data_IF_383260742891
#
_entry.id   IF_383260742891
#
_cell.length_a   1.000
_cell.length_b   1.000
_cell.length_c   1.000
_cell.angle_alpha   90.00
_cell.angle_beta   90.00
_cell.angle_gamma   90.00
#
_symmetry.space_group_name_H-M   'P 1'
#
loop_
_entity.id
_entity.type
_entity.pdbx_description
1 polymer ?
#
# COMPACT_ATOMS: atom_id res chain seq x y z
N UNK A 1 -14.65 27.96 -17.38
CA UNK A 1 -14.74 27.61 -18.62
C UNK A 1 -15.01 26.24 -18.88
N UNK A 2 -15.90 26.14 -19.63
CA UNK A 2 -16.01 24.60 -20.30
C UNK A 2 -15.70 24.84 -22.26
N UNK A 3 -14.93 24.13 -22.53
CA UNK A 3 -14.64 24.15 -23.82
C UNK A 3 -15.46 22.77 -24.28
N UNK A 4 -16.36 22.66 -25.37
CA UNK A 4 -16.89 21.20 -25.05
C UNK A 4 -17.99 21.67 -26.57
N UNK A 5 -18.06 20.51 -27.21
CA UNK A 5 -18.97 20.70 -28.24
C UNK A 5 -20.35 21.49 -28.09
N UNK A 6 -21.20 21.92 -29.04
CA UNK A 6 -22.14 23.18 -28.27
C UNK A 6 -23.63 22.56 -29.24
N UNK A 7 -23.12 21.52 -30.30
CA UNK A 7 -24.32 21.04 -31.09
C UNK A 7 -23.75 19.25 -32.08
N UNK A 8 -24.96 18.54 -31.39
CA UNK A 8 -24.51 17.29 -32.75
C UNK A 8 -25.70 16.15 -31.77
N UNK A 9 -26.41 16.31 -31.35
CA UNK A 9 -27.08 15.10 -31.14
C UNK A 9 -27.08 14.05 -29.49
N UNK A 10 -25.72 14.54 -28.87
CA UNK A 10 -25.12 14.07 -27.98
C UNK A 10 -24.97 15.14 -26.99
N UNK A 11 -25.33 16.03 -26.71
CA UNK A 11 -24.93 17.44 -25.61
C UNK A 11 -23.93 17.21 -25.23
N UNK A 12 -23.20 17.70 -25.83
CA UNK A 12 -21.27 18.17 -25.56
C UNK A 12 -21.10 18.96 -23.95
N UNK A 13 -21.94 19.60 -23.22
CA UNK A 13 -21.39 19.82 -21.80
C UNK A 13 -23.02 19.57 -21.39
N UNK A 14 -23.70 19.55 -20.31
CA UNK A 14 -24.83 19.51 -19.54
C UNK A 14 -24.49 18.54 -18.52
N UNK A 15 -25.63 19.38 -17.52
CA UNK A 15 -26.13 18.64 -15.88
C UNK A 15 -27.31 17.99 -16.15
N UNK A 16 -27.29 16.91 -16.14
CA UNK A 16 -28.08 15.56 -16.13
C UNK A 16 -28.14 14.83 -14.71
N UNK A 17 -30.06 14.61 -14.92
CA UNK A 17 -30.33 13.63 -13.45
C UNK A 17 -30.09 11.86 -14.01
N UNK A 18 -30.12 11.40 -15.02
CA UNK A 18 -29.46 10.53 -15.38
C UNK A 18 -27.79 10.26 -15.23
N UNK A 19 -27.19 9.21 -14.70
CA UNK A 19 -26.50 8.99 -13.93
C UNK A 19 -25.96 9.63 -12.67
N UNK A 20 -26.62 9.72 -11.32
CA UNK A 20 -26.32 10.54 -10.29
C UNK A 20 -25.73 10.06 -9.23
N UNK A 21 -24.56 10.82 -8.98
CA UNK A 21 -23.62 10.73 -7.75
C UNK A 21 -24.25 10.77 -6.55
N UNK A 22 -24.97 10.00 -5.72
CA UNK A 22 -25.11 10.17 -4.56
C UNK A 22 -27.01 10.91 -4.75
N UNK A 23 -27.58 10.71 -5.55
CA UNK A 23 -28.69 11.17 -6.15
C UNK A 23 -28.80 12.35 -6.76
N UNK A 24 -27.52 13.30 -6.84
CA UNK A 24 -27.07 14.61 -7.01
C UNK A 24 -27.11 14.66 -8.39
N UNK A 25 -27.65 16.02 -9.40
CA UNK A 25 -26.97 16.32 -10.62
C UNK A 25 -25.55 16.30 -11.04
N UNK A 26 -25.38 15.62 -12.15
CA UNK A 26 -24.12 15.49 -12.01
C UNK A 26 -23.27 16.22 -13.81
N UNK A 27 -22.07 16.58 -14.28
CA UNK A 27 -21.78 17.47 -15.17
C UNK A 27 -21.46 16.33 -16.26
N UNK A 28 -21.80 16.77 -17.18
CA UNK A 28 -21.84 15.47 -18.26
C UNK A 28 -20.69 15.94 -19.41
N UNK A 29 -19.71 15.72 -19.67
CA UNK A 29 -18.57 16.03 -20.90
C UNK A 29 -18.64 15.42 -21.70
N UNK A 30 -18.50 15.51 -23.13
CA UNK A 30 -18.42 15.27 -24.42
C UNK A 30 -17.26 15.38 -24.83
N UNK A 31 -15.80 14.73 -25.63
CA UNK A 31 -15.01 15.01 -26.12
C UNK A 31 -15.30 15.46 -27.64
N UNK A 32 -14.19 16.50 -28.20
CA UNK A 32 -15.17 17.49 -29.64
C UNK A 32 -14.74 16.13 -31.18
N UNK A 33 -13.80 15.32 -30.78
CA UNK A 33 -13.25 14.47 -31.52
C UNK A 33 -12.49 13.14 -31.15
N UNK A 34 -12.11 12.14 -31.57
CA UNK A 34 -11.27 11.40 -30.98
C UNK A 34 -9.60 11.98 -30.12
N UNK A 35 -9.60 13.23 -31.10
CA UNK A 35 -8.10 14.13 -31.05
C UNK A 35 -8.11 15.19 -30.19
N UNK A 36 -9.24 15.53 -30.13
CA UNK A 36 -9.42 16.84 -28.84
C UNK A 36 -10.98 16.75 -28.34
N UNK A 37 -10.03 16.54 -27.04
CA UNK A 37 -10.80 16.91 -25.86
C UNK A 37 -11.85 17.80 -25.32
N UNK A 38 -12.93 17.35 -24.15
CA UNK A 38 -13.60 18.60 -23.67
C UNK A 38 -12.97 19.00 -22.53
N UNK A 39 -12.60 20.18 -22.13
CA UNK A 39 -11.32 21.15 -21.47
C UNK A 39 -13.20 21.57 -19.98
N UNK A 40 -12.86 21.46 -19.32
CA UNK A 40 -13.07 22.11 -17.81
C UNK A 40 -11.87 22.61 -17.49
N UNK A 41 -11.74 24.01 -17.22
CA UNK A 41 -10.85 24.77 -16.50
C UNK A 41 -11.11 26.04 -15.94
N UNK A 42 -10.50 26.31 -15.12
CA UNK A 42 -10.54 27.53 -14.08
C UNK A 42 -9.34 28.17 -13.51
N UNK A 43 -9.13 29.47 -13.51
CA UNK A 43 -8.42 30.03 -13.13
C UNK A 43 -8.91 30.42 -11.63
N UNK A 44 -8.17 30.39 -10.45
CA UNK A 44 -8.60 31.15 -9.47
C UNK A 44 -7.44 30.73 -8.36
N UNK A 45 -7.24 32.05 -7.16
CA UNK A 45 -6.51 32.00 -5.97
C UNK A 45 -6.29 30.63 -4.99
N UNK A 46 -5.12 30.20 -4.76
CA UNK A 46 -5.23 29.18 -3.76
C UNK A 46 -5.39 29.63 -2.33
N UNK A 47 -5.64 29.32 -0.95
CA UNK A 47 -5.51 29.76 0.23
C UNK A 47 -4.25 29.74 0.69
N UNK A 48 -3.40 30.74 1.10
CA UNK A 48 -2.20 30.56 1.51
C UNK A 48 -2.26 29.90 2.71
N UNK A 49 -3.36 29.74 3.95
CA UNK A 49 -3.31 29.25 5.36
C UNK A 49 -2.97 27.82 5.08
N UNK A 50 -3.53 26.70 4.91
CA UNK A 50 -3.76 25.05 4.78
C UNK A 50 -3.25 24.80 3.21
N UNK A 51 -2.73 23.60 3.43
CA UNK A 51 -2.59 22.74 1.95
C UNK A 51 -3.99 22.45 1.60
N UNK A 52 -3.56 22.13 -0.01
CA UNK A 52 -5.08 22.14 -0.86
C UNK A 52 -5.09 20.88 -1.79
N UNK A 53 -6.31 20.22 -2.10
CA UNK A 53 -5.96 19.72 -3.06
C UNK A 53 -7.40 20.14 -4.06
N UNK A 54 -7.07 18.93 -5.37
CA UNK A 54 -8.14 19.28 -6.61
C UNK A 54 -9.23 17.92 -6.34
N UNK A 55 -10.34 17.41 -5.24
CA UNK A 55 -11.19 16.28 -6.00
C UNK A 55 -12.25 16.76 -6.56
N UNK A 56 -12.17 15.33 -7.39
CA UNK A 56 -12.74 15.05 -8.79
C UNK A 56 -13.81 13.61 -8.67
N UNK A 57 -15.16 13.42 -8.58
CA UNK A 57 -15.84 12.50 -8.49
C UNK A 57 -15.92 11.84 -10.18
N UNK A 58 -15.61 10.83 -10.82
CA UNK A 58 -15.61 10.75 -12.50
C UNK A 58 -15.72 9.24 -13.02
N UNK A 59 -16.46 9.21 -13.57
CA UNK A 59 -17.08 7.61 -14.63
C UNK A 59 -17.15 7.91 -15.70
N UNK A 60 -16.95 6.66 -17.09
CA UNK A 60 -17.01 6.64 -17.89
C UNK A 60 -18.81 6.28 -18.36
N UNK A 61 -19.00 6.93 -19.63
CA UNK A 61 -20.59 5.94 -19.51
C UNK A 61 -20.79 4.68 -19.74
N UNK A 62 -21.57 3.67 -19.18
CA UNK A 62 -21.71 2.39 -19.18
C UNK A 62 -21.87 1.85 -20.99
N UNK A 63 -20.58 2.22 -21.90
CA UNK A 63 -21.14 1.06 -22.91
C UNK A 63 -19.73 0.70 -23.06
N UNK A 64 -19.98 -0.52 -23.43
CA UNK A 64 -18.87 -1.82 -23.80
C UNK A 64 -17.56 -0.60 -24.38
N UNK A 65 -17.62 -0.03 -25.06
CA UNK A 65 -16.48 0.36 -25.90
C UNK A 65 -16.18 1.69 -25.38
N UNK A 66 -16.39 2.29 -24.69
CA UNK A 66 -15.88 3.87 -24.20
C UNK A 66 -14.66 3.76 -23.07
N UNK A 67 -13.52 3.97 -23.43
CA UNK A 67 -12.51 4.22 -23.10
C UNK A 67 -10.98 4.97 -22.52
N UNK A 68 -12.47 6.21 -21.85
CA UNK A 68 -12.08 7.76 -21.73
C UNK A 68 -10.90 7.91 -20.85
N UNK A 69 -9.70 8.98 -21.40
CA UNK A 69 -8.91 9.43 -20.72
C UNK A 69 -9.11 10.45 -20.17
N UNK A 70 -8.69 11.07 -18.93
CA UNK A 70 -8.61 12.09 -18.06
C UNK A 70 -7.28 12.66 -18.33
N UNK A 71 -7.40 13.84 -17.99
CA UNK A 71 -5.99 14.80 -17.79
C UNK A 71 -5.87 15.70 -16.68
N UNK A 72 -5.21 15.88 -16.18
CA UNK A 72 -5.23 17.08 -14.83
C UNK A 72 -4.22 17.83 -14.83
N UNK A 73 -4.60 19.35 -15.24
CA UNK A 73 -3.06 20.01 -15.24
C UNK A 73 -3.08 21.46 -14.18
N UNK A 74 -2.43 21.83 -13.91
CA UNK A 74 -2.02 23.25 -12.83
C UNK A 74 -0.84 24.46 -13.67
N UNK A 75 -1.20 25.17 -13.63
CA UNK A 75 -0.38 26.30 -14.91
C UNK A 75 -0.04 25.27 -15.88
N UNK A 76 -0.39 24.46 -16.65
CA UNK A 76 -0.02 23.76 -17.65
C UNK A 76 0.91 22.64 -17.10
N UNK A 77 1.10 21.89 -16.32
CA UNK A 77 2.02 21.30 -15.50
C UNK A 77 1.02 20.13 -15.81
N UNK A 78 1.30 18.82 -15.85
CA UNK A 78 0.42 17.92 -15.00
C UNK A 78 0.51 16.87 -14.05
N UNK A 79 -0.92 17.38 -12.92
CA UNK A 79 -0.59 17.02 -11.94
C UNK A 79 -0.69 15.30 -11.47
N UNK A 80 -0.93 15.04 -12.55
CA UNK A 80 -0.55 13.10 -12.62
C UNK A 80 -0.19 13.04 -14.18
N UNK A 81 -0.13 11.60 -14.82
CA UNK A 81 -0.12 10.85 -15.70
C UNK A 81 -1.81 10.38 -16.39
N UNK A 82 -2.01 10.92 -17.76
CA UNK A 82 -3.05 10.10 -18.17
C UNK A 82 -4.01 9.30 -17.35
N UNK A 83 -5.10 9.02 -16.96
CA UNK A 83 -6.05 8.09 -16.14
C UNK A 83 -6.80 7.98 -17.05
N UNK A 84 -7.34 6.42 -17.52
CA UNK A 84 -8.16 5.68 -18.37
C UNK A 84 -9.39 5.49 -17.13
N UNK A 85 -10.43 5.86 -17.18
CA UNK A 85 -11.67 5.40 -16.32
C UNK A 85 -12.52 4.94 -16.86
N UNK A 86 -12.57 3.87 -16.25
CA UNK A 86 -13.62 2.36 -16.22
C UNK A 86 -14.86 2.51 -16.57
N UNK A 87 -15.46 1.89 -17.64
CA UNK A 87 -16.45 2.19 -17.99
C UNK A 87 -17.23 1.06 -17.03
N UNK A 88 -18.27 1.04 -16.32
CA UNK A 88 -19.04 0.20 -15.22
C UNK A 88 -20.33 0.50 -15.60
N UNK A 89 -21.24 -0.95 -15.86
CA UNK A 89 -22.15 -1.46 -15.78
C UNK A 89 -23.31 -1.09 -14.65
N UNK A 90 -22.41 -0.69 -13.51
CA UNK A 90 -23.03 -0.22 -12.45
C UNK A 90 -23.15 1.34 -12.31
N UNK A 91 -24.54 2.19 -12.72
CA UNK A 91 -24.55 3.38 -12.67
C UNK A 91 -24.59 4.41 -11.57
N UNK A 92 -23.99 3.66 -10.56
CA UNK A 92 -23.76 4.10 -9.43
C UNK A 92 -21.81 4.17 -8.74
N UNK A 93 -21.62 3.75 -9.64
CA UNK A 93 -19.49 3.33 -9.17
C UNK A 93 -18.78 4.57 -10.06
N UNK A 94 -18.85 6.04 -9.28
CA UNK A 94 -18.30 6.60 -9.67
C UNK A 94 -16.35 6.26 -8.83
N UNK A 95 -15.32 6.71 -9.44
CA UNK A 95 -13.88 6.39 -9.37
C UNK A 95 -13.84 8.14 -8.66
N UNK A 96 -12.82 8.06 -7.51
CA UNK A 96 -12.66 9.11 -6.58
C UNK A 96 -11.12 9.53 -6.97
N UNK A 97 -10.53 10.92 -7.57
CA UNK A 97 -9.34 11.35 -7.69
C UNK A 97 -9.16 12.47 -7.19
N UNK A 98 -8.01 12.66 -6.19
CA UNK A 98 -7.47 13.47 -5.73
C UNK A 98 -6.25 14.23 -6.03
N UNK A 99 -6.11 15.33 -6.38
CA UNK A 99 -4.30 15.78 -6.67
C UNK A 99 -4.14 17.26 -5.28
N UNK A 100 -2.91 16.95 -5.35
CA UNK A 100 -2.04 17.54 -4.04
C UNK A 100 -1.97 19.40 -4.59
N UNK A 101 -2.60 19.82 -4.56
CA UNK A 101 -2.12 21.61 -5.18
C UNK A 101 -1.47 21.81 -3.72
N UNK A 102 -0.80 21.63 -2.95
CA UNK A 102 0.16 22.22 -1.84
C UNK A 102 1.10 22.97 -2.17
N UNK A 103 1.61 22.41 -3.57
CA UNK A 103 2.77 23.48 -3.67
C UNK A 103 2.78 24.73 -4.51
N UNK A 104 1.35 24.93 -4.86
CA UNK A 104 0.84 26.38 -5.17
C UNK A 104 -0.55 26.88 -4.72
N UNK A 105 -0.18 26.76 -2.54
CA UNK A 105 -0.87 27.29 -1.77
C UNK A 105 -0.33 29.06 -1.54
N UNK A 106 -1.40 29.94 -1.87
CA UNK A 106 -1.08 31.32 -1.72
C UNK A 106 -1.00 31.86 -3.16
N UNK A 107 -0.94 31.25 -3.94
CA UNK A 107 -0.73 31.12 -5.60
C UNK A 107 -1.76 31.54 -6.51
N UNK A 108 -2.18 32.41 -7.46
CA UNK A 108 -2.59 31.94 -8.50
C UNK A 108 -2.73 31.18 -9.43
N UNK A 109 -4.02 29.93 -9.36
CA UNK A 109 -3.38 28.73 -10.22
C UNK A 109 -4.51 28.78 -11.37
N UNK A 110 -4.16 28.26 -12.30
CA UNK A 110 -4.95 27.76 -13.76
C UNK A 110 -5.11 26.62 -13.88
N UNK A 111 -6.07 25.67 -13.19
CA UNK A 111 -6.11 24.09 -13.19
C UNK A 111 -7.37 24.21 -14.20
N UNK A 112 -7.01 22.97 -15.05
CA UNK A 112 -7.56 22.02 -16.39
C UNK A 112 -7.45 21.13 -16.05
N UNK A 113 -8.69 20.37 -16.62
CA UNK A 113 -9.19 19.03 -16.37
C UNK A 113 -9.55 18.95 -17.71
N UNK A 114 -9.11 17.52 -18.80
CA UNK A 114 -9.52 17.41 -20.13
C UNK A 114 -10.01 15.33 -20.09
N UNK A 115 -10.97 15.64 -20.72
CA UNK A 115 -12.14 14.38 -21.21
C UNK A 115 -11.59 14.30 -22.62
N UNK A 116 -10.91 13.25 -22.75
CA UNK A 116 -10.39 12.31 -23.95
C UNK A 116 -11.47 11.21 -24.68
N UNK A 117 -11.51 11.41 -25.34
CA UNK A 117 -11.96 10.00 -26.38
C UNK A 117 -10.64 9.40 -26.29
N UNK A 118 -11.00 7.77 -25.75
CA UNK A 118 -10.08 6.86 -26.15
C UNK A 118 -10.24 5.97 -27.49
N UNK A 119 -8.61 5.48 -27.94
CA UNK A 119 -9.09 4.63 -28.80
C UNK A 119 -9.42 4.61 -30.10
N UNK A 120 -9.45 3.50 -30.73
CA UNK A 120 -9.97 3.67 -32.10
C UNK A 120 -11.45 3.96 -32.54
N UNK A 121 -12.44 3.59 -31.58
CA UNK A 121 -13.98 4.04 -32.04
C UNK A 121 -14.25 5.31 -31.93
N UNK A 122 -15.72 5.30 -32.67
CA UNK A 122 -16.45 6.48 -32.86
C UNK A 122 -16.69 7.32 -31.36
N UNK A 123 -16.44 8.41 -31.10
CA UNK A 123 -16.63 9.48 -29.87
C UNK A 123 -18.15 9.42 -29.29
N UNK A 124 -18.70 8.95 -30.60
CA UNK A 124 -20.18 9.31 -29.93
C UNK A 124 -20.80 8.39 -28.75
N UNK A 125 -20.23 8.14 -28.11
CA UNK A 125 -20.36 7.43 -26.57
C UNK A 125 -19.92 7.22 -25.71
N UNK A 126 -18.57 8.71 -26.24
CA UNK A 126 -17.42 8.93 -24.65
C UNK A 126 -18.26 9.91 -23.91
N UNK A 127 -18.99 10.06 -23.45
CA UNK A 127 -19.65 10.39 -22.01
C UNK A 127 -18.88 10.45 -20.98
N UNK A 128 -17.79 11.45 -20.32
CA UNK A 128 -17.67 11.27 -19.16
C UNK A 128 -18.74 12.31 -18.12
N UNK A 129 -19.36 11.30 -16.78
CA UNK A 129 -19.82 11.69 -15.53
C UNK A 129 -18.76 12.41 -14.58
N UNK A 130 -19.18 13.94 -13.80
CA UNK A 130 -18.55 14.99 -13.23
C UNK A 130 -18.88 14.78 -12.07
N UNK A 131 -18.82 14.27 -11.03
CA UNK A 131 -19.61 15.09 -9.80
C UNK A 131 -18.11 15.27 -8.61
N UNK A 132 -18.72 16.25 -7.36
CA UNK A 132 -17.50 16.78 -6.45
C UNK A 132 -16.35 17.09 -7.09
N UNK A 133 -16.28 18.27 -8.09
CA UNK A 133 -15.22 18.94 -8.52
C UNK A 133 -15.28 19.92 -7.32
N UNK A 134 -14.36 19.90 -6.68
CA UNK A 134 -13.85 20.72 -5.46
C UNK A 134 -12.44 21.30 -5.30
N UNK A 135 -12.04 22.81 -5.43
CA UNK A 135 -10.82 22.94 -4.28
C UNK A 135 -10.96 23.02 -3.15
N UNK A 136 -10.55 22.19 -2.71
CA UNK A 136 -10.98 21.94 -0.94
C UNK A 136 -9.24 21.82 -0.24
N UNK A 137 -9.77 21.73 1.28
CA UNK A 137 -8.05 21.75 2.04
C UNK A 137 -7.55 20.32 1.94
N UNK A 138 -6.90 19.65 1.78
CA UNK A 138 -6.40 18.05 1.79
C UNK A 138 -6.95 17.46 2.75
N UNK A 139 -8.11 16.83 2.61
CA UNK A 139 -8.63 15.91 3.35
C UNK A 139 -7.66 14.76 4.09
N UNK A 140 -8.15 14.24 5.66
CA UNK A 140 -7.53 13.54 6.08
C UNK A 140 -7.96 12.29 6.21
N UNK A 141 -8.77 12.50 5.61
CA UNK A 141 -9.25 10.54 4.74
C UNK A 141 -9.22 10.50 3.74
N UNK A 142 -8.85 10.80 2.51
CA UNK A 142 -8.48 10.44 0.93
C UNK A 142 -7.38 11.02 0.86
N UNK A 143 -6.48 11.63 2.00
CA UNK A 143 -5.44 11.52 2.05
C UNK A 143 -4.61 10.43 2.87
N UNK A 144 -4.60 9.08 2.65
CA UNK A 144 -4.16 8.04 2.77
C UNK A 144 -3.84 7.35 1.34
N UNK A 145 -3.06 7.64 0.71
CA UNK A 145 -1.11 7.67 1.30
C UNK A 145 -1.21 9.03 1.82
N UNK A 146 -0.79 9.50 3.15
CA UNK A 146 0.15 10.60 3.33
C UNK A 146 1.65 10.30 2.83
N UNK A 147 1.72 10.71 1.99
CA UNK A 147 3.25 11.53 1.67
C UNK A 147 3.38 12.48 2.09
N UNK A 148 4.18 12.04 3.38
CA UNK A 148 4.60 13.33 4.43
C UNK A 148 6.09 13.44 3.04
N UNK A 149 6.43 14.49 3.01
CA UNK A 149 7.49 15.09 2.76
C UNK A 149 8.79 14.69 3.68
N UNK A 150 8.59 14.44 4.38
CA UNK A 150 9.37 14.33 5.56
C UNK A 150 9.72 12.97 6.04
N UNK A 151 8.78 11.69 5.20
CA UNK A 151 9.15 10.75 4.58
C UNK A 151 10.33 10.59 3.32
N UNK A 152 10.82 11.29 3.22
CA UNK A 152 11.93 11.16 1.95
C UNK A 152 13.18 10.59 2.31
N UNK A 153 13.40 9.61 1.69
CA UNK A 153 14.35 8.68 1.49
C UNK A 153 15.39 9.10 2.47
N UNK A 154 15.17 8.06 4.43
CA UNK A 154 16.31 8.09 5.46
C UNK A 154 17.71 7.85 4.92
N UNK A 155 18.29 9.04 4.76
CA UNK A 155 20.10 8.98 4.95
C UNK A 155 20.79 8.33 3.86
N UNK A 156 22.41 8.39 3.96
CA UNK A 156 22.82 8.48 2.50
C UNK A 156 23.02 6.88 2.08
N UNK A 157 23.07 6.62 0.78
CA UNK A 157 23.42 4.91 0.52
C UNK A 157 24.30 4.76 1.33
N UNK A 158 24.37 3.32 1.35
CA UNK A 158 25.38 2.33 2.25
C UNK A 158 26.77 2.23 1.80
N UNK A 159 27.83 2.42 1.96
CA UNK A 159 28.81 2.35 1.09
C UNK A 159 28.91 0.89 0.42
N UNK A 160 28.97 0.45 -0.89
CA UNK A 160 29.28 -0.59 -1.39
C UNK A 160 27.72 -0.84 -1.96
N UNK A 161 26.48 0.22 -1.83
CA UNK A 161 25.45 -0.64 -2.05
C UNK A 161 25.11 0.78 -3.39
N UNK A 162 24.16 0.37 -4.32
CA UNK A 162 23.62 0.92 -5.57
C UNK A 162 22.39 1.45 -5.27
N UNK A 163 21.94 2.68 -5.31
CA UNK A 163 20.57 2.68 -4.87
C UNK A 163 19.66 2.67 -6.90
N UNK A 164 18.87 1.05 -6.71
CA UNK A 164 17.82 1.10 -7.56
C UNK A 164 16.50 2.44 -7.73
N UNK A 165 16.67 3.15 -7.12
CA UNK A 165 15.57 4.19 -6.93
C UNK A 165 16.23 5.59 -7.06
N UNK A 166 17.62 5.36 -6.88
CA UNK A 166 18.05 7.02 -7.60
C UNK A 166 17.18 7.56 -8.66
N UNK A 167 17.47 8.85 -9.29
CA UNK A 167 17.04 9.40 -10.30
C UNK A 167 17.07 9.23 -11.58
N UNK A 168 18.76 8.84 -11.19
CA UNK A 168 19.69 8.18 -12.44
C UNK A 168 19.02 6.61 -12.98
N UNK A 169 18.68 5.85 -11.96
CA UNK A 169 18.04 4.69 -12.25
C UNK A 169 16.87 4.57 -12.37
N UNK A 170 16.21 5.50 -11.42
CA UNK A 170 14.24 4.92 -11.46
C UNK A 170 13.69 4.68 -13.15
N UNK A 171 14.22 5.93 -14.14
CA UNK A 171 13.70 5.63 -15.26
C UNK A 171 13.52 4.34 -16.03
N UNK A 172 14.63 3.68 -15.61
CA UNK A 172 15.06 1.85 -15.94
C UNK A 172 14.22 1.42 -15.48
N UNK A 173 13.10 1.46 -14.49
CA UNK A 173 11.78 0.33 -13.92
C UNK A 173 11.10 0.23 -15.70
N UNK A 174 11.01 -0.77 -15.50
CA UNK A 174 9.86 -1.27 -16.69
C UNK A 174 8.21 -2.05 -16.03
N UNK A 175 7.21 -1.13 -16.52
CA UNK A 175 6.14 -1.89 -16.00
C UNK A 175 5.57 -2.85 -17.48
N UNK A 176 4.59 -2.92 -16.85
CA UNK A 176 3.60 -3.54 -18.52
C UNK A 176 2.62 -2.02 -18.44
N UNK A 177 2.13 -2.69 -20.02
CA UNK A 177 0.33 -1.43 -19.69
C UNK A 177 -0.48 -1.36 -19.17
N UNK A 178 -0.54 -2.91 -18.16
CA UNK A 178 -1.38 -2.99 -16.61
C UNK A 178 -1.03 -2.29 -15.32
N UNK A 179 0.46 -1.78 -15.59
CA UNK A 179 0.62 -1.32 -14.02
C UNK A 179 2.01 -0.75 -13.88
N UNK A 180 2.80 -0.24 -13.00
CA UNK A 180 3.74 0.70 -13.27
C UNK A 180 4.17 1.02 -11.88
N UNK A 181 5.31 1.90 -11.45
CA UNK A 181 5.77 2.64 -10.39
C UNK A 181 5.04 4.34 -10.94
N UNK A 182 5.35 4.71 -9.65
CA UNK A 182 5.01 6.40 -9.87
C UNK A 182 5.84 6.50 -8.67
N UNK A 183 7.05 7.69 -9.11
CA UNK A 183 8.21 8.28 -7.94
C UNK A 183 7.80 9.77 -7.80
N UNK A 184 7.00 10.10 -6.20
CA UNK A 184 7.20 11.05 -5.73
C UNK A 184 8.36 11.54 -4.29
N UNK A 185 8.91 12.31 -4.39
CA UNK A 185 9.77 12.35 -3.11
C UNK A 185 10.69 11.66 -2.72
N UNK A 186 11.29 10.70 -3.35
CA UNK A 186 12.33 9.76 -2.97
C UNK A 186 11.46 8.47 -2.73
N UNK A 187 10.14 8.03 -2.80
CA UNK A 187 8.91 6.77 -2.81
C UNK A 187 8.69 6.62 -4.01
N UNK A 188 8.55 5.31 -4.41
CA UNK A 188 8.29 4.70 -5.19
C UNK A 188 7.20 3.91 -5.03
N UNK A 189 5.85 4.40 -5.78
CA UNK A 189 4.71 3.62 -5.33
C UNK A 189 4.15 2.81 -6.52
N UNK A 190 3.76 1.63 -6.14
CA UNK A 190 3.06 0.44 -7.33
C UNK A 190 1.80 1.44 -7.46
N UNK A 191 1.32 0.91 -8.74
CA UNK A 191 -0.05 1.13 -9.19
C UNK A 191 -0.20 0.32 -10.24
N UNK A 192 -1.59 -0.04 -10.32
CA UNK A 192 -2.11 -0.43 -11.45
C UNK A 192 -3.10 0.17 -11.84
N UNK A 193 -3.60 0.01 -13.32
CA UNK A 193 -4.36 0.58 -14.10
C UNK A 193 -5.52 -0.29 -14.59
N UNK A 194 -6.86 0.17 -15.26
CA UNK A 194 -7.42 -0.52 -15.63
C UNK A 194 -7.48 -1.57 -16.45
N UNK A 195 -7.56 -2.94 -16.87
CA UNK A 195 -7.45 -3.98 -17.51
C UNK A 195 -7.63 -5.81 -16.95
N UNK A 196 -7.38 -6.70 -17.95
CA UNK A 196 -7.82 -7.84 -17.99
C UNK A 196 -6.95 -8.19 -16.94
N UNK A 197 -5.89 -8.04 -17.14
CA UNK A 197 -4.59 -8.36 -15.98
C UNK A 197 -4.38 -7.26 -14.78
N UNK A 198 -4.82 -7.99 -13.75
CA UNK A 198 -4.97 -7.21 -12.60
C UNK A 198 -3.59 -7.55 -11.51
N UNK A 199 -2.84 -7.47 -12.15
CA UNK A 199 -1.58 -8.05 -11.67
C UNK A 199 -0.58 -8.83 -12.42
N UNK A 200 0.92 -8.06 -12.21
CA UNK A 200 2.00 -8.72 -13.19
C UNK A 200 3.24 -7.36 -12.51
N UNK A 201 4.66 -8.02 -12.80
CA UNK A 201 5.81 -7.44 -12.60
C UNK A 201 6.31 -5.77 -13.23
N UNK A 202 7.09 -5.64 -12.25
CA UNK A 202 7.52 -4.00 -12.40
C UNK A 202 9.32 -4.54 -12.83
N UNK A 203 10.11 -4.61 -14.12
CA UNK A 203 11.26 -5.33 -14.06
C UNK A 203 12.10 -4.10 -13.94
N UNK A 204 13.49 -4.18 -13.50
CA UNK A 204 14.59 -3.97 -14.21
C UNK A 204 15.73 -4.15 -14.54
N UNK A 205 15.62 -4.13 -16.17
CA UNK A 205 16.66 -4.77 -17.17
C UNK A 205 17.92 -4.28 -17.24
N UNK A 206 18.31 -3.54 -16.66
CA UNK A 206 19.56 -2.83 -17.01
C UNK A 206 20.55 -4.20 -16.56
N UNK A 207 19.72 -5.03 -15.36
CA UNK A 207 21.14 -5.81 -14.75
C UNK A 207 20.16 -6.87 -14.11
N UNK A 208 21.00 -7.79 -14.08
CA UNK A 208 20.99 -9.25 -13.65
C UNK A 208 21.84 -9.25 -12.87
N UNK A 209 21.21 -10.09 -11.51
CA UNK A 209 21.82 -10.06 -10.18
C UNK A 209 21.78 -11.47 -9.98
N UNK A 210 23.05 -11.69 -9.29
CA UNK A 210 23.53 -13.58 -8.88
C UNK A 210 23.39 -13.41 -7.28
N UNK A 211 24.50 -13.00 -6.84
CA UNK A 211 24.27 -13.15 -5.47
C UNK A 211 24.34 -11.96 -5.04
N UNK A 212 23.55 -11.50 -3.78
CA UNK A 212 23.54 -10.32 -3.52
C UNK A 212 22.51 -9.76 -2.20
N UNK A 213 23.18 -8.90 -1.37
CA UNK A 213 22.28 -8.02 -0.45
C UNK A 213 21.58 -7.22 -0.95
N UNK A 214 20.10 -7.04 -1.01
CA UNK A 214 18.77 -6.51 -0.77
C UNK A 214 18.35 -5.64 0.44
N UNK A 215 18.68 -4.11 0.15
CA UNK A 215 17.74 -3.61 1.41
C UNK A 215 16.61 -2.44 0.90
N UNK A 216 15.58 -2.63 1.24
CA UNK A 216 14.70 -1.57 0.46
C UNK A 216 13.71 -1.57 2.19
N UNK A 217 12.82 -0.42 1.99
CA UNK A 217 11.89 0.22 2.97
C UNK A 217 10.39 0.17 2.30
N UNK A 218 9.43 -0.51 2.87
CA UNK A 218 8.14 -0.78 2.11
C UNK A 218 7.24 -0.16 3.40
N UNK A 219 5.95 0.08 3.09
CA UNK A 219 4.69 0.45 3.46
C UNK A 219 3.43 0.29 3.29
N UNK A 220 2.52 -0.45 3.78
CA UNK A 220 1.05 -1.07 3.29
C UNK A 220 0.59 0.31 3.52
N UNK A 221 -0.48 0.82 2.48
CA UNK A 221 -1.81 1.50 3.00
C UNK A 221 -2.70 1.02 3.98
N UNK A 222 -2.67 -0.13 4.09
CA UNK A 222 -3.61 -1.07 4.33
C UNK A 222 -3.17 -2.54 4.66
N UNK A 223 -3.46 -3.32 5.41
CA UNK A 223 -2.75 -4.45 5.19
C UNK A 223 -3.88 -5.72 4.53
N UNK A 224 -4.63 -4.90 3.19
CA UNK A 224 -5.28 -5.67 2.24
C UNK A 224 -4.09 -5.18 1.34
N UNK A 225 -3.33 -4.39 1.17
CA UNK A 225 -2.67 -3.91 0.13
C UNK A 225 -1.71 -5.33 -0.23
N UNK A 226 -0.89 -5.54 -1.56
CA UNK A 226 -0.72 -6.97 -2.03
C UNK A 226 0.43 -6.41 -2.82
N UNK A 227 1.86 -6.81 -3.32
CA UNK A 227 2.83 -6.69 -3.61
C UNK A 227 4.15 -7.51 -3.12
N UNK A 228 5.65 -7.57 -3.44
CA UNK A 228 6.27 -8.17 -3.80
C UNK A 228 7.29 -8.05 -4.40
N UNK A 229 8.68 -8.66 -4.06
CA UNK A 229 9.84 -8.35 -4.42
C UNK A 229 10.48 -9.89 -5.10
N UNK A 230 10.38 -9.66 -6.84
CA UNK A 230 10.54 -11.11 -7.67
C UNK A 230 11.99 -10.79 -7.50
N UNK A 231 12.69 -12.30 -7.00
CA UNK A 231 14.38 -12.47 -7.42
C UNK A 231 14.33 -13.55 -8.38
N UNK A 232 15.57 -13.06 -8.99
CA UNK A 232 16.49 -13.63 -10.26
C UNK A 232 15.28 -14.03 -11.63
N UNK A 233 14.18 -12.69 -11.81
CA UNK A 233 13.98 -12.95 -13.19
C UNK A 233 14.38 -13.67 -14.52
N UNK A 234 14.18 -14.25 -15.04
CA UNK A 234 14.76 -14.84 -15.85
C UNK A 234 14.58 -14.33 -16.92
N UNK A 235 15.23 -14.44 -18.40
CA UNK A 235 15.11 -12.79 -19.52
C UNK A 235 15.63 -14.18 -20.58
N UNK A 236 14.49 -14.23 -21.47
CA UNK A 236 12.90 -13.82 -21.69
C UNK A 236 12.32 -14.34 -20.49
N UNK A 237 11.37 -13.38 -20.04
CA UNK A 237 9.95 -13.53 -18.81
C UNK A 237 8.91 -13.38 -19.53
N UNK A 238 7.89 -14.16 -19.82
CA UNK A 238 6.60 -14.16 -20.89
C UNK A 238 5.93 -15.96 -20.98
N UNK A 239 5.46 -15.91 -22.20
CA UNK A 239 4.35 -16.97 -21.90
C UNK A 239 4.97 -18.07 -22.85
N UNK A 240 6.17 -18.40 -22.72
CA UNK A 240 7.27 -19.17 -23.01
C UNK A 240 7.65 -20.08 -21.61
N UNK A 241 6.84 -21.31 -22.05
CA UNK A 241 7.54 -22.21 -20.78
C UNK A 241 6.58 -22.32 -19.63
N UNK A 242 5.44 -23.68 -19.59
CA UNK A 242 5.00 -24.25 -18.44
C UNK A 242 6.37 -25.03 -17.91
N UNK A 243 6.96 -25.61 -18.95
CA UNK A 243 8.27 -26.44 -18.83
C UNK A 243 9.65 -26.00 -18.23
N UNK A 244 10.18 -25.28 -18.98
CA UNK A 244 11.35 -23.96 -18.24
C UNK A 244 11.28 -23.73 -16.99
N UNK A 245 9.87 -23.40 -16.38
CA UNK A 245 9.37 -23.02 -15.15
C UNK A 245 9.69 -23.73 -14.17
N UNK A 246 9.52 -25.27 -14.74
CA UNK A 246 9.70 -26.25 -13.86
C UNK A 246 10.34 -26.82 -13.66
N UNK A 247 11.39 -26.54 -14.52
CA UNK A 247 13.14 -26.67 -14.88
C UNK A 247 14.29 -26.21 -13.87
N UNK A 248 13.25 -24.40 -13.94
CA UNK A 248 14.18 -23.53 -13.50
C UNK A 248 14.37 -23.33 -12.37
N UNK A 249 13.26 -24.09 -11.32
CA UNK A 249 12.57 -23.61 -9.71
C UNK A 249 11.47 -22.11 -10.12
N UNK A 250 11.51 -21.65 -11.13
CA UNK A 250 10.82 -20.12 -11.22
C UNK A 250 11.77 -19.34 -10.31
N UNK A 251 11.28 -17.59 -10.63
CA UNK A 251 11.57 -16.68 -9.51
C UNK A 251 10.69 -16.68 -8.46
N UNK A 252 11.28 -16.02 -7.68
CA UNK A 252 10.89 -16.42 -5.97
C UNK A 252 10.81 -14.81 -6.06
N UNK A 253 9.23 -14.80 -5.49
CA UNK A 253 8.81 -13.99 -4.57
C UNK A 253 8.90 -13.62 -3.22
N UNK A 254 10.08 -12.52 -2.70
CA UNK A 254 9.62 -11.86 -1.09
C UNK A 254 8.04 -10.91 -1.26
N UNK A 255 7.12 -11.49 -0.51
CA UNK A 255 5.88 -11.20 -0.28
C UNK A 255 5.83 -9.90 0.44
N UNK A 256 4.92 -8.83 0.50
CA UNK A 256 4.10 -7.87 0.98
C UNK A 256 2.99 -7.51 1.02
N UNK A 257 2.12 -8.81 2.31
CA UNK A 257 0.65 -9.09 1.75
C UNK A 257 0.26 -8.87 3.48
N UNK A 258 -0.29 -8.28 4.27
CA UNK A 258 -0.86 -9.10 5.29
C UNK A 258 0.02 -8.63 6.89
N UNK A 259 -0.65 -8.75 7.88
CA UNK A 259 -0.01 -8.30 8.80
C UNK A 259 0.15 -9.52 10.54
N UNK A 260 0.22 -11.33 9.39
CA UNK A 260 0.49 -12.05 10.14
C UNK A 260 1.16 -13.01 9.65
N UNK A 261 2.19 -14.09 10.10
CA UNK A 261 2.66 -14.71 9.36
C UNK A 261 2.43 -15.58 8.68
N UNK A 262 2.63 -15.55 7.70
CA UNK A 262 1.62 -17.13 6.56
C UNK A 262 2.89 -16.94 5.60
N UNK A 263 2.54 -18.41 4.90
CA UNK A 263 3.05 -18.93 3.64
C UNK A 263 3.04 -18.24 2.20
N UNK A 264 2.21 -17.12 2.28
CA UNK A 264 1.54 -16.10 1.36
C UNK A 264 1.75 -14.83 2.02
N UNK A 265 2.19 -14.51 3.08
CA UNK A 265 2.40 -12.99 3.82
C UNK A 265 3.53 -12.32 3.76
N UNK A 266 3.78 -11.23 4.23
CA UNK A 266 4.75 -10.17 4.39
C UNK A 266 6.37 -11.05 4.49
N UNK A 267 7.08 -10.98 3.98
CA UNK A 267 7.83 -11.49 4.79
C UNK A 267 8.67 -13.28 4.35
N UNK A 268 7.32 -13.65 3.76
CA UNK A 268 7.23 -15.27 3.21
C UNK A 268 8.81 -14.91 1.45
N UNK A 269 8.62 -16.10 1.55
CA UNK A 269 8.71 -16.82 0.20
C UNK A 269 7.81 -17.45 -0.41
N UNK A 270 6.88 -16.86 -1.06
CA UNK A 270 5.65 -17.08 -1.55
C UNK A 270 5.48 -18.05 -1.71
N UNK A 271 4.96 -19.05 -1.39
CA UNK A 271 4.47 -20.54 -1.48
C UNK A 271 5.26 -21.68 -1.34
N UNK A 272 6.47 -21.02 -1.10
CA UNK A 272 7.92 -21.73 -0.29
C UNK A 272 8.02 -22.06 0.75
N UNK A 273 7.89 -20.69 1.65
CA UNK A 273 8.65 -20.82 2.79
C UNK A 273 7.87 -19.16 4.08
N UNK A 274 7.35 -19.86 4.87
CA UNK A 274 6.50 -18.62 5.56
C UNK A 274 7.25 -18.15 6.91
N UNK A 275 7.62 -17.11 7.20
CA UNK A 275 7.93 -16.63 8.43
C UNK A 275 8.14 -16.87 9.54
N UNK A 276 9.34 -17.07 10.34
CA UNK A 276 9.01 -17.85 11.57
C UNK A 276 8.20 -16.75 12.54
N UNK A 277 8.86 -15.06 12.24
CA UNK A 277 8.19 -14.43 13.25
C UNK A 277 7.96 -12.66 11.98
N UNK A 278 6.90 -12.35 12.56
CA UNK A 278 6.69 -10.80 11.87
C UNK A 278 6.49 -9.73 12.86
N UNK A 279 8.12 -9.15 12.88
CA UNK A 279 8.37 -7.79 13.69
C UNK A 279 7.98 -6.45 12.93
N UNK A 280 6.45 -6.62 11.96
CA UNK A 280 6.45 -5.55 11.31
C UNK A 280 6.08 -4.12 12.00
N UNK A 281 5.78 -2.99 12.02
CA UNK A 281 5.25 -2.15 12.11
C UNK A 281 4.01 -1.59 11.58
N UNK A 282 2.98 -1.64 11.85
CA UNK A 282 1.45 -1.95 11.24
C UNK A 282 1.43 -0.28 10.90
N UNK A 283 0.93 0.44 9.70
CA UNK A 283 1.18 1.18 9.29
C UNK A 283 2.23 2.56 8.76
N UNK A 284 3.06 1.97 9.44
CA UNK A 284 4.87 2.66 9.18
C UNK A 284 5.50 1.99 7.89
N UNK A 285 6.97 2.59 7.72
CA UNK A 285 7.88 1.95 7.15
C UNK A 285 8.99 0.39 7.98
N UNK A 286 8.81 -0.27 7.03
CA UNK A 286 9.68 -1.49 7.30
C UNK A 286 10.88 -1.94 6.79
N UNK A 287 11.84 -1.98 6.89
CA UNK A 287 12.57 -2.66 6.34
C UNK A 287 12.97 -3.80 6.02
N UNK A 288 12.85 -4.18 4.96
CA UNK A 288 13.71 -5.51 4.34
C UNK A 288 15.13 -5.69 4.03
N UNK A 289 15.97 -6.47 4.83
CA UNK A 289 17.23 -7.12 4.13
C UNK A 289 17.50 -8.59 3.76
N UNK A 290 17.46 -8.49 2.46
CA UNK A 290 17.50 -9.71 1.49
C UNK A 290 19.22 -10.01 1.22
N UNK A 291 19.45 -11.29 1.89
CA UNK A 291 20.42 -12.10 1.37
C UNK A 291 20.77 -13.01 0.87
N UNK A 292 20.74 -12.83 -0.62
CA UNK A 292 20.86 -14.26 -1.39
C UNK A 292 21.93 -14.75 -2.05
N UNK A 293 22.41 -15.80 -1.68
CA UNK A 293 23.44 -16.66 -1.70
C UNK A 293 23.77 -17.80 -2.19
N UNK A 294 24.03 -18.16 -3.27
CA UNK A 294 23.58 -19.47 -4.40
C UNK A 294 21.90 -19.63 -4.19
N UNK A 295 21.68 -20.87 -3.99
CA UNK A 295 20.34 -21.14 -3.45
C UNK A 295 19.47 -20.39 -2.08
N UNK A 296 20.57 -19.93 -1.50
CA UNK A 296 20.26 -19.54 -0.04
C UNK A 296 19.61 -18.50 0.09
N UNK A 297 18.63 -17.80 0.53
CA UNK A 297 17.72 -16.62 0.81
C UNK A 297 17.25 -16.51 2.51
N UNK A 298 18.06 -15.32 2.40
CA UNK A 298 17.93 -14.86 4.45
C UNK A 298 17.46 -13.42 4.50
N UNK A 299 15.83 -13.42 4.93
CA UNK A 299 15.01 -12.06 5.04
C UNK A 299 15.14 -12.14 6.82
N UNK A 300 15.42 -10.62 6.70
CA UNK A 300 15.11 -9.57 7.75
C UNK A 300 14.21 -9.02 7.57
N UNK A 301 13.59 -8.24 9.04
CA UNK A 301 12.62 -7.37 8.48
C UNK A 301 12.66 -6.61 10.04
N UNK A 302 12.80 -5.67 9.97
CA UNK A 302 13.02 -4.47 10.70
C UNK A 302 14.08 -4.84 11.86
N UNK A 303 15.73 -5.53 11.65
CA UNK A 303 16.22 -6.54 12.25
C UNK A 303 16.81 -7.33 12.34
N UNK A 304 15.31 -8.29 12.36
CA UNK A 304 14.90 -9.65 12.90
C UNK A 304 15.10 -10.49 11.72
N UNK A 305 15.70 -11.33 12.05
CA UNK A 305 15.93 -12.98 11.11
C UNK A 305 14.57 -13.98 11.11
N UNK A 306 13.54 -13.30 9.95
CA UNK A 306 12.43 -13.67 9.79
C UNK A 306 12.23 -15.09 9.07
N UNK A 307 12.81 -15.23 7.92
CA UNK A 307 12.92 -16.28 7.19
C UNK A 307 14.36 -16.28 6.80
N UNK A 308 14.57 -17.99 6.75
CA UNK A 308 15.89 -18.85 6.16
C UNK A 308 14.98 -20.22 5.38
N UNK A 309 15.43 -20.24 3.95
CA UNK A 309 14.91 -21.05 2.79
C UNK A 309 16.48 -20.76 1.89
N UNK A 310 16.45 -22.52 1.78
CA UNK A 310 17.22 -23.19 0.64
C UNK A 310 16.48 -23.31 -0.43
N UNK A 311 16.28 -23.03 -1.76
CA UNK A 311 15.73 -23.67 -3.04
C UNK A 311 15.64 -22.52 -4.38
N UNK A 312 15.11 -22.49 -5.17
CA UNK A 312 14.96 -21.55 -6.59
C UNK A 312 16.10 -21.57 -7.22
N UNK A 313 16.16 -20.71 -8.44
CA UNK A 313 17.94 -21.20 -9.22
C UNK A 313 18.82 -20.32 -8.29
N UNK A 314 19.99 -20.59 -8.95
CA UNK A 314 21.42 -19.63 -8.33
C UNK A 314 21.74 -18.75 -9.69
N UNK A 315 21.31 -19.42 -10.99
CA UNK A 315 21.76 -18.12 -11.73
C UNK A 315 21.43 -16.80 -11.76
N UNK A 316 21.60 -16.23 -12.42
CA UNK A 316 21.90 -14.37 -12.38
C UNK A 316 20.35 -13.94 -13.23
N UNK A 317 19.82 -13.70 -12.50
CA UNK A 317 18.50 -12.81 -12.97
C UNK A 317 18.04 -11.44 -12.47
N UNK A 318 16.95 -10.91 -13.71
CA UNK A 318 16.07 -9.36 -13.10
C UNK A 318 15.88 -9.22 -11.18
N UNK A 319 15.71 -8.37 -11.23
CA UNK A 319 15.06 -7.99 -9.98
C UNK A 319 13.57 -7.08 -10.46
N UNK A 320 12.25 -7.83 -10.14
CA UNK A 320 11.20 -6.96 -10.23
C UNK A 320 10.45 -6.54 -9.18
N UNK A 321 9.34 -5.83 -8.72
CA UNK A 321 8.12 -5.37 -8.18
C UNK A 321 6.92 -5.75 -8.79
N UNK A 322 6.03 -6.42 -7.79
CA UNK A 322 4.48 -6.77 -8.13
C UNK A 322 3.86 -5.57 -7.97
N UNK A 323 3.23 -5.85 -9.00
CA UNK A 323 2.05 -4.46 -8.75
C UNK A 323 0.32 -5.68 -8.74
N UNK A 324 -0.57 -5.39 -7.75
CA UNK A 324 -1.57 -6.42 -7.90
C UNK A 324 -2.86 -5.32 -7.44
N UNK A 325 -3.81 -5.56 -8.34
CA UNK A 325 -5.15 -4.73 -7.46
C UNK A 325 -5.55 -5.18 -6.19
N UNK A 326 -4.96 -4.42 -5.31
CA UNK A 326 -5.74 -4.66 -4.02
C UNK A 326 -6.38 -3.39 -3.46
N UNK A 327 -6.66 -3.63 -1.99
CA UNK A 327 -7.26 -2.40 -1.51
C UNK A 327 -6.13 -1.68 -0.52
N UNK A 328 -5.56 -0.72 -0.94
CA UNK A 328 -4.42 0.38 -1.10
C UNK A 328 -3.75 -0.04 -1.58
N UNK A 329 -2.08 0.58 -1.47
CA UNK A 329 -0.71 0.67 -1.97
C UNK A 329 -0.08 0.00 -1.45
N UNK A 330 1.02 -0.49 -1.89
CA UNK A 330 2.75 -1.02 -1.27
C UNK A 330 3.52 0.24 -1.99
N UNK A 331 4.07 1.26 -0.79
CA UNK A 331 5.29 2.45 -1.19
C UNK A 331 6.42 1.53 -1.07
N UNK A 332 7.67 1.90 -1.48
CA UNK A 332 8.72 1.62 -1.34
C UNK A 332 10.01 2.55 -1.25
N UNK A 333 10.88 2.55 -0.35
CA UNK A 333 11.86 3.07 -0.87
C UNK A 333 13.14 3.15 -0.27
N UNK A 334 14.26 3.59 -0.74
CA UNK A 334 15.62 2.73 -0.10
C UNK A 334 16.14 1.84 -0.70
N UNK A 335 15.63 1.24 -2.19
CA UNK A 335 15.88 -0.27 -2.90
C UNK A 335 17.71 -0.34 -3.58
N UNK A 336 18.25 -0.54 -2.11
CA UNK A 336 19.49 -1.23 -2.43
C UNK A 336 20.19 -2.05 -2.88
N UNK A 337 20.90 -2.60 -3.34
CA UNK A 337 21.74 -3.72 -4.02
C UNK A 337 23.32 -3.52 -3.79
N UNK A 338 23.55 -4.36 -2.93
CA UNK A 338 25.10 -4.93 -3.64
C UNK A 338 25.10 -6.50 -3.33
N UNK A 339 25.89 -6.35 -4.83
CA UNK A 339 26.12 -7.72 -5.65
C UNK A 339 27.71 -8.41 -4.46
N UNK A 340 27.71 -9.59 -4.57
CA UNK A 340 28.40 -10.76 -3.83
C UNK A 340 29.79 -10.79 -4.24
N UNK A 341 31.07 -11.06 -4.55
CA UNK A 341 31.96 -11.43 -5.21
C UNK A 341 31.79 -12.99 -5.14
N UNK A 342 31.87 -13.58 -6.22
CA UNK A 342 32.08 -15.21 -6.16
C UNK A 342 32.73 -15.54 -4.87
N UNK A 343 32.19 -16.80 -4.21
CA UNK A 343 33.44 -17.42 -2.97
C UNK A 343 32.90 -16.34 -1.93
N UNK A 344 32.58 -15.04 -1.50
CA UNK A 344 32.30 -14.46 -0.27
C UNK A 344 30.60 -14.53 0.51
N UNK A 345 29.95 -15.45 -0.76
CA UNK A 345 28.87 -16.11 0.08
C UNK A 345 28.54 -16.52 0.94
N UNK A 346 29.55 -17.64 1.51
CA UNK A 346 29.19 -18.24 2.63
C UNK A 346 29.36 -17.78 4.11
N UNK A 347 30.56 -16.65 4.04
CA UNK A 347 30.88 -16.05 5.35
C UNK A 347 29.99 -14.71 5.26
N UNK A 348 29.16 -14.42 4.48
CA UNK A 348 28.28 -13.46 4.34
C UNK A 348 27.04 -13.97 4.89
N UNK A 349 26.54 -15.01 4.39
CA UNK A 349 25.47 -15.25 4.95
C UNK A 349 25.58 -15.91 6.11
N UNK A 350 26.87 -16.73 6.39
CA UNK A 350 26.83 -17.18 7.82
C UNK A 350 26.67 -15.40 8.81
N UNK A 351 27.13 -14.70 8.33
CA UNK A 351 27.20 -13.77 9.40
C UNK A 351 25.69 -13.07 9.43
N UNK A 352 24.85 -13.20 8.03
CA UNK A 352 23.76 -12.55 8.11
C UNK A 352 22.56 -13.38 9.13
N UNK A 353 23.04 -14.80 8.86
CA UNK A 353 22.13 -15.75 9.79
C UNK A 353 22.80 -15.77 11.14
N UNK A 354 24.20 -14.95 11.77
CA UNK A 354 24.52 -14.91 12.78
C UNK A 354 23.76 -13.77 13.47
N UNK A 355 23.07 -13.53 14.11
CA UNK A 355 22.29 -12.25 14.94
C UNK A 355 23.30 -11.94 15.42
N UNK A 356 23.61 -10.60 15.15
CA UNK A 356 24.48 -9.86 16.28
C UNK A 356 23.56 -9.99 18.00
N UNK A 357 23.60 -10.81 18.37
CA UNK A 357 23.42 -11.23 19.94
C UNK A 357 24.60 -10.30 20.48
N UNK A 358 25.64 -9.94 19.71
CA UNK A 358 27.20 -9.14 20.19
C UNK A 358 27.47 -7.97 20.08
N UNK A 359 26.33 -7.37 19.23
CA UNK A 359 26.72 -5.95 18.90
C UNK A 359 25.93 -4.98 20.06
N UNK A 360 24.26 -5.59 20.11
CA UNK A 360 23.67 -4.60 21.41
C UNK A 360 23.66 -4.49 22.59
N UNK A 361 25.36 -5.05 23.49
CA UNK A 361 25.56 -4.75 24.40
C UNK A 361 26.52 -3.38 24.50
N UNK A 362 26.36 -2.64 23.60
CA UNK A 362 27.07 -1.28 23.21
C UNK A 362 25.97 0.03 23.50
N UNK A 363 24.87 0.09 22.65
CA UNK A 363 23.79 0.77 22.72
C UNK A 363 22.65 0.72 23.27
N UNK A 364 22.51 0.12 24.30
CA UNK A 364 21.41 -0.24 24.84
C UNK A 364 21.38 0.64 26.27
N UNK A 365 22.32 0.80 26.54
CA UNK A 365 22.78 2.25 27.77
C UNK A 365 22.39 3.82 27.59
N UNK A 366 20.89 3.38 27.30
CA UNK A 366 20.07 5.01 27.47
C UNK A 366 18.82 4.57 27.08
N UNK A 367 17.20 4.65 27.70
CA UNK A 367 17.19 4.86 29.21
C UNK A 367 15.46 4.30 29.02
N UNK A 368 15.59 3.76 30.37
CA UNK A 368 14.17 2.93 30.33
C UNK A 368 13.23 3.22 31.66
N UNK A 369 12.51 3.80 32.52
CA UNK A 369 12.27 4.12 33.78
C UNK A 369 11.62 3.02 34.29
N UNK A 370 11.89 2.48 35.48
CA UNK A 370 10.97 1.81 36.25
C UNK A 370 9.69 2.26 36.71
N UNK A 371 8.91 1.98 36.90
CA UNK A 371 7.17 2.51 37.86
C UNK A 371 7.40 1.64 39.45
N UNK A 372 6.54 2.44 40.43
CA UNK A 372 6.73 2.48 41.37
C UNK A 372 6.38 1.04 42.37
N UNK A 373 6.15 0.11 41.91
CA UNK A 373 5.39 -0.95 42.75
C UNK A 373 7.03 -2.27 42.95
N UNK A 374 7.66 -2.19 42.31
CA UNK A 374 9.27 -3.11 42.08
C UNK A 374 8.55 -4.11 41.87
N UNK A 375 7.13 -4.75 40.65
CA UNK A 375 6.96 -5.83 39.89
C UNK A 375 7.37 -5.73 38.44
N UNK A 376 8.19 -6.11 37.89
CA UNK A 376 8.81 -6.22 36.74
C UNK A 376 7.37 -6.46 35.86
N UNK A 377 6.70 -5.75 35.09
CA UNK A 377 5.66 -5.33 34.22
C UNK A 377 5.98 -6.11 32.60
N UNK A 378 5.75 -7.89 32.42
CA UNK A 378 5.98 -8.20 31.26
C UNK A 378 6.10 -7.22 30.18
N UNK A 379 6.82 -7.19 29.00
CA UNK A 379 7.26 -6.40 28.27
C UNK A 379 5.75 -6.38 26.76
N UNK A 380 4.97 -7.48 27.05
CA UNK A 380 3.93 -7.65 26.30
C UNK A 380 2.13 -6.77 26.97
N UNK A 381 2.66 -7.04 28.11
CA UNK A 381 1.35 -6.63 29.06
C UNK A 381 1.35 -4.94 28.50
N UNK A 382 -0.19 -4.83 28.05
CA UNK A 382 -0.53 -3.06 27.32
C UNK A 382 0.33 -2.09 29.50
N UNK A 383 0.59 -0.88 28.40
CA UNK A 383 1.32 -0.27 29.97
C UNK A 383 0.39 0.58 30.76
N UNK A 384 -1.30 0.24 30.15
CA UNK A 384 -2.66 1.03 31.66
C UNK A 384 -3.34 -0.22 31.79
N UNK A 385 -2.62 -1.55 31.54
CA UNK A 385 -3.37 -2.80 32.08
C UNK A 385 -3.28 -2.51 34.05
N UNK A 386 -3.95 -3.14 34.15
CA UNK A 386 -4.11 -3.20 35.81
C UNK A 386 -4.27 -5.02 35.87
N UNK A 387 -3.25 -4.68 37.07
CA UNK A 387 -3.24 -6.13 37.83
C UNK A 387 -4.02 -6.38 38.47
N UNK A 388 -4.47 -7.70 38.65
CA UNK A 388 -5.57 -8.76 39.84
C UNK A 388 -4.80 -10.14 40.26
N UNK A 389 -5.09 -10.83 41.10
CA UNK A 389 -4.74 -11.53 41.59
C UNK A 389 -3.44 -12.63 40.09
N UNK A 390 -2.36 -11.78 39.92
CA UNK A 390 -1.21 -12.04 39.31
C UNK A 390 -1.96 -12.68 37.40
N UNK A 391 -2.98 -11.55 37.53
CA UNK A 391 -3.35 -11.37 36.17
C UNK A 391 -3.55 -9.80 35.47
N UNK A 392 -3.46 -10.03 34.63
CA UNK A 392 -2.73 -8.52 34.06
C UNK A 392 -4.67 -7.92 33.31
N UNK A 393 -5.37 -7.35 33.13
CA UNK A 393 -6.28 -6.98 32.58
C UNK A 393 -6.43 -5.58 32.31
N UNK A 394 -7.26 -5.57 30.95
CA UNK A 394 -7.58 -4.27 30.56
C UNK A 394 -9.14 -3.90 29.62
N UNK A 395 -9.74 -2.73 30.31
CA UNK A 395 -10.67 -2.19 29.97
C UNK A 395 -10.93 -1.59 28.20
N UNK A 396 -11.40 -1.94 27.51
CA UNK A 396 -11.61 -1.29 26.14
C UNK A 396 -12.96 -0.82 25.74
N UNK A 397 -13.17 0.69 25.83
CA UNK A 397 -14.34 1.41 26.06
C UNK A 397 -14.52 1.69 24.16
N UNK A 398 -15.64 0.43 24.11
CA UNK A 398 -16.88 0.78 22.86
C UNK A 398 -17.14 -0.20 22.47
N UNK A 399 -18.67 0.15 22.15
CA UNK A 399 -19.59 -0.77 21.56
C UNK A 399 -19.23 -1.77 20.10
N UNK A 400 -19.22 -3.05 20.09
CA UNK A 400 -18.85 -3.98 19.53
C UNK A 400 -19.95 -5.35 19.57
N UNK A 401 -19.71 -5.94 18.56
CA UNK A 401 -20.23 -7.30 18.59
C UNK A 401 -19.56 -8.29 19.02
N UNK A 402 -19.90 -9.17 20.18
CA UNK A 402 -18.74 -10.23 20.92
C UNK A 402 -18.07 -10.79 20.35
N UNK A 403 -18.26 -11.21 19.21
CA UNK A 403 -17.17 -11.98 18.90
C UNK A 403 -16.40 -11.19 18.20
N UNK A 404 -16.70 -10.33 17.83
CA UNK A 404 -14.94 -9.06 17.55
C UNK A 404 -14.40 -8.85 18.81
N UNK A 405 -15.17 -8.69 20.57
CA UNK A 405 -14.63 -7.87 21.12
C UNK A 405 -13.45 -9.65 21.58
N UNK A 406 -14.25 -10.49 21.72
CA UNK A 406 -13.60 -12.00 21.57
C UNK A 406 -11.89 -11.67 20.83
N UNK A 407 -12.27 -12.14 19.39
CA UNK A 407 -11.00 -11.92 18.61
C UNK A 407 -9.70 -10.79 18.65
N UNK A 408 -10.49 -9.54 19.59
CA UNK A 408 -9.32 -8.53 19.26
C UNK A 408 -8.76 -8.86 20.85
N UNK A 409 -9.13 -9.14 21.97
CA UNK A 409 -8.61 -9.87 22.82
C UNK A 409 -7.55 -10.90 22.68
N UNK A 410 -8.38 -12.10 21.56
CA UNK A 410 -6.90 -12.83 21.16
C UNK A 410 -5.79 -12.59 20.90
N UNK A 411 -6.26 -10.90 19.41
CA UNK A 411 -5.24 -10.86 18.57
C UNK A 411 -3.88 -9.81 19.65
N UNK A 412 -4.55 -9.72 20.99
CA UNK A 412 -3.39 -9.05 21.77
C UNK A 412 -2.82 -9.91 22.69
N UNK A 413 -2.93 -11.38 22.11
CA UNK A 413 -2.58 -12.48 23.08
C UNK A 413 -3.13 -12.90 24.57
N UNK A 414 -4.91 -11.88 24.49
CA UNK A 414 -5.30 -12.16 26.02
C UNK A 414 -6.66 -12.66 25.39
N UNK A 415 -7.27 -12.83 26.82
CA UNK A 415 -8.83 -13.30 26.33
C UNK A 415 -9.83 -12.36 26.67
N UNK A 416 -11.05 -12.35 26.67
CA UNK A 416 -12.33 -11.88 27.19
C UNK A 416 -12.12 -12.45 28.68
N UNK A 417 -12.45 -11.58 29.73
CA UNK A 417 -12.23 -11.82 31.27
C UNK A 417 -13.17 -12.93 31.57
N UNK A 418 -12.79 -13.91 32.68
CA UNK A 418 -13.83 -14.60 32.93
C UNK A 418 -13.49 -14.45 33.97
N UNK A 419 -14.66 -14.63 34.68
CA UNK A 419 -15.28 -14.52 36.18
C UNK A 419 -15.52 -15.73 36.86
N UNK A 420 -14.68 -15.93 37.67
CA UNK A 420 -14.54 -17.54 38.31
C UNK A 420 -15.33 -17.13 40.00
N UNK A 421 -15.23 -16.12 40.19
CA UNK A 421 -15.79 -15.62 41.81
C UNK A 421 -16.09 -14.10 41.87
N UNK A 422 -16.54 -14.04 43.07
CA UNK A 422 -17.32 -12.50 43.40
C UNK A 422 -16.14 -11.73 43.66
N UNK A 423 -14.75 -11.63 43.96
CA UNK A 423 -13.95 -10.74 43.98
C UNK A 423 -13.22 -10.26 42.49
N UNK A 424 -13.32 -11.12 42.00
CA UNK A 424 -13.23 -11.03 40.33
C UNK A 424 -13.93 -10.16 40.23
N UNK A 425 -15.30 -10.24 40.26
CA UNK A 425 -16.74 -10.06 39.56
C UNK A 425 -16.30 -8.42 39.80
N UNK A 426 -16.59 -8.24 41.38
CA UNK A 426 -15.63 -6.60 41.81
C UNK A 426 -15.09 -5.98 41.44
N UNK A 427 -13.69 -6.24 40.85
CA UNK A 427 -12.74 -5.74 40.40
C UNK A 427 -12.84 -5.21 39.06
N UNK A 428 -13.64 -6.23 38.06
CA UNK A 428 -13.81 -6.11 36.90
C UNK A 428 -15.03 -5.29 36.19
N UNK A 429 -15.83 -4.91 37.67
CA UNK A 429 -16.91 -3.93 37.87
C UNK A 429 -16.62 -2.65 37.63
N UNK A 430 -15.65 -2.55 38.83
CA UNK A 430 -14.76 -1.28 39.20
C UNK A 430 -13.66 -0.83 37.92
N UNK A 431 -12.95 -1.87 37.03
CA UNK A 431 -12.23 -1.61 36.02
C UNK A 431 -13.12 -0.85 34.95
N UNK A 432 -14.46 -1.37 34.81
CA UNK A 432 -15.26 -1.07 33.51
C UNK A 432 -15.87 0.53 33.86
N UNK A 433 -15.77 1.05 35.51
CA UNK A 433 -16.43 2.07 35.95
C UNK A 433 -18.12 2.11 35.80
N UNK A 434 -18.08 0.84 36.22
CA UNK A 434 -19.80 0.50 36.61
C UNK A 434 -20.72 0.24 34.62
N UNK A 435 -19.66 0.20 33.49
CA UNK A 435 -20.36 0.41 32.40
C UNK A 435 -20.48 -1.06 31.98
N UNK A 436 -21.48 -1.71 31.11
CA UNK A 436 -21.57 -3.48 30.45
C UNK A 436 -20.61 -3.51 29.82
N UNK A 437 -19.89 -4.70 30.29
CA UNK A 437 -18.93 -4.77 29.21
C UNK A 437 -19.04 -6.42 29.41
N UNK A 438 -18.25 -7.01 27.95
CA UNK A 438 -18.49 -7.68 27.16
C UNK A 438 -17.73 -9.04 28.04
N UNK A 439 -18.11 -10.00 28.46
CA UNK A 439 -17.43 -10.65 29.35
C UNK A 439 -17.04 -12.45 28.80
N UNK A 440 -15.81 -13.46 29.12
CA UNK A 440 -15.49 -14.60 28.52
C UNK A 440 -16.93 -15.67 28.13
N UNK A 441 -17.89 -15.65 28.73
CA UNK A 441 -19.20 -16.44 28.50
C UNK A 441 -20.34 -16.00 27.38
N UNK A 442 -20.28 -17.41 26.46
CA UNK A 442 -21.73 -16.24 25.27
C UNK A 442 -22.77 -17.67 25.01
N UNK A 443 -23.94 -17.61 25.14
CA UNK A 443 -24.84 -18.22 24.55
C UNK A 443 -25.51 -17.55 23.06
N UNK A 444 -24.65 -17.26 22.10
CA UNK A 444 -25.00 -16.50 20.42
C UNK A 444 -25.57 -17.77 20.37
N UNK A 445 -24.99 -18.72 20.32
CA UNK A 445 -25.90 -20.28 19.02
C UNK A 445 -27.39 -20.21 19.47
N UNK A 446 -27.49 -20.16 21.11
CA UNK A 446 -29.22 -20.15 21.68
C UNK A 446 -29.39 -19.46 23.09
N UNK A 447 -30.55 -18.42 22.74
CA UNK A 447 -30.54 -17.61 24.94
C UNK A 447 -30.60 -18.49 25.69
N UNK A 448 -30.33 -18.78 27.01
CA UNK A 448 -30.55 -19.39 27.99
C UNK A 448 -29.94 -20.73 27.61
N UNK A 449 -28.81 -21.18 27.18
CA UNK A 449 -28.15 -22.47 27.07
C UNK A 449 -26.51 -21.98 26.87
N UNK A 450 -25.66 -22.00 27.86
CA UNK A 450 -24.85 -21.55 28.50
C UNK A 450 -23.41 -22.37 28.02
#
# INVERSE_FOLDING_TARGET
>A
KIDAPRDSRDDGARFSGKGTDNGGKVLVLAPWSPVKPAVLSRRMPLPGGQPMQLSVRVRGKPFPTADWILKAFVNGQPLSPPVEIATHNDEKQYEQLVWDLSAWKGREVSLRLESHAGGTNPWLWEHSYWSWLKVEPLSDTLAHARFNAAEASKGPVEPGFVDLFSPAQAPGWKGTETGGLSFKGGVATVYTRPGADRKGLIRFPKRMFRDFILKTEFKMDTPRADSGIWLRVPDPWGKQEKEEKKAWGGPVELEIRGYSPSRNGTGSLAGQSAPTSLPLKENDWNRFELTVTGTRHLVKLNNVLINTWEGGSAEPGHLALQYVRSDGHVHYRNLWIRELAPGSAAAIAAAAAATPQAVIAKAVNADAAPTTDGKVRPLRVPADAQEFNGKWYRYYPGKMLWRIAKKRCEDLRGRLAKVPDAPTNAFLTELAGGACAWLGATDEKAEGDW
#
